data_IF_904924394361
#
_entry.id   IF_904924394361
#
_cell.length_a   1.000
_cell.length_b   1.000
_cell.length_c   1.000
_cell.angle_alpha   90.00
_cell.angle_beta   90.00
_cell.angle_gamma   90.00
#
_symmetry.space_group_name_H-M   'P 1'
#
loop_
_entity.id
_entity.type
_entity.pdbx_description
1 polymer ?
#
# COMPACT_ATOMS: atom_id res chain seq x y z
N UNK A 1 16.62 30.61 27.77
CA UNK A 1 15.79 28.89 27.51
C UNK A 1 16.01 28.98 25.88
N UNK A 2 16.43 27.50 26.06
CA UNK A 2 17.31 27.19 24.59
C UNK A 2 15.50 26.87 24.07
N UNK A 3 15.71 27.27 22.69
CA UNK A 3 14.48 27.11 21.22
C UNK A 3 14.72 25.94 21.07
N UNK A 4 13.51 25.19 21.33
CA UNK A 4 13.31 23.64 20.75
C UNK A 4 13.03 23.72 18.75
N UNK A 5 13.37 24.23 18.06
CA UNK A 5 13.02 24.51 16.39
C UNK A 5 14.49 24.01 16.40
N UNK A 6 14.55 22.41 16.09
CA UNK A 6 15.85 21.59 15.27
C UNK A 6 15.56 20.18 15.31
N UNK A 7 15.19 19.39 15.89
CA UNK A 7 15.08 18.11 16.05
C UNK A 7 14.45 17.74 14.94
N UNK A 8 15.71 16.89 13.88
CA UNK A 8 15.67 16.36 13.21
C UNK A 8 14.76 15.02 13.23
N UNK A 9 13.34 14.87 12.40
CA UNK A 9 12.43 14.06 12.41
C UNK A 9 12.80 12.96 11.72
N UNK A 10 13.05 11.62 12.22
CA UNK A 10 13.03 10.65 11.36
C UNK A 10 11.87 10.35 10.61
N UNK A 11 11.60 10.73 9.55
CA UNK A 11 10.23 10.68 8.63
C UNK A 11 10.96 8.89 8.03
N UNK A 12 10.27 7.97 8.09
CA UNK A 12 10.56 7.10 7.47
C UNK A 12 9.50 7.15 6.37
N UNK A 13 9.70 7.27 5.68
CA UNK A 13 9.35 7.69 3.92
C UNK A 13 8.76 5.95 3.78
N UNK A 14 7.97 5.09 3.86
CA UNK A 14 7.43 3.54 3.41
C UNK A 14 7.61 3.88 1.95
N UNK A 15 7.98 3.74 1.31
CA UNK A 15 8.01 3.88 -0.60
C UNK A 15 6.90 2.64 -0.91
N UNK A 16 5.69 2.33 -1.32
CA UNK A 16 4.80 1.53 -1.37
C UNK A 16 5.10 1.19 -3.08
N UNK A 17 5.56 -0.04 -3.29
CA UNK A 17 6.20 -0.64 -4.70
C UNK A 17 5.28 -0.72 -5.04
N UNK A 18 4.59 -0.51 -6.76
CA UNK A 18 3.93 -0.96 -7.51
C UNK A 18 3.26 0.52 -8.17
N UNK A 19 2.20 0.53 -8.63
CA UNK A 19 1.38 0.92 -9.76
C UNK A 19 0.32 1.80 -8.95
N UNK A 20 0.71 3.09 -8.19
CA UNK A 20 -0.89 3.64 -7.66
C UNK A 20 -2.11 4.17 -8.30
N UNK A 21 -3.20 3.99 -7.71
CA UNK A 21 -4.16 4.84 -8.23
C UNK A 21 -4.87 5.75 -7.24
N UNK A 22 -4.70 6.77 -7.48
CA UNK A 22 -6.08 7.72 -6.29
C UNK A 22 -7.39 8.00 -6.91
N UNK A 23 -8.18 7.80 -6.38
CA UNK A 23 -9.67 7.90 -6.50
C UNK A 23 -10.09 9.12 -5.41
N UNK A 24 -10.10 10.45 -6.29
CA UNK A 24 -10.42 11.44 -5.45
C UNK A 24 -11.54 11.89 -4.95
N UNK A 25 -12.80 11.08 -5.12
CA UNK A 25 -14.38 11.16 -4.10
C UNK A 25 -14.20 10.51 -3.31
N UNK A 26 -13.62 9.92 -3.21
CA UNK A 26 -13.47 8.78 -1.97
C UNK A 26 -11.91 8.88 -0.84
N UNK A 27 -11.18 9.18 -1.21
CA UNK A 27 -10.12 9.61 -0.77
C UNK A 27 -8.89 8.57 -0.67
N UNK A 28 -9.32 7.29 -1.83
CA UNK A 28 -8.63 6.13 -1.64
C UNK A 28 -7.35 6.27 -2.62
N UNK A 29 -6.44 5.55 -2.01
CA UNK A 29 -5.22 5.24 -2.98
C UNK A 29 -5.21 3.34 -2.97
N UNK A 30 -5.58 2.99 -4.33
CA UNK A 30 -4.86 1.65 -4.19
C UNK A 30 -3.44 1.87 -5.13
N UNK A 31 -2.83 0.65 -4.28
CA UNK A 31 -1.43 0.26 -5.40
C UNK A 31 -1.27 -0.57 -5.67
N UNK A 32 -0.84 -1.35 -6.74
CA UNK A 32 -1.02 -2.57 -7.27
C UNK A 32 0.25 -2.95 -7.68
N UNK A 33 0.69 -3.98 -6.93
CA UNK A 33 1.96 -4.59 -7.36
C UNK A 33 1.66 -6.20 -7.92
N UNK A 34 2.02 -6.06 -9.77
CA UNK A 34 1.65 -7.34 -10.56
C UNK A 34 3.06 -7.06 -10.92
N UNK A 35 3.79 -8.94 -10.72
CA UNK A 35 5.17 -8.92 -11.34
C UNK A 35 4.86 -9.56 -12.74
N UNK A 36 5.73 -9.00 -13.84
CA UNK A 36 5.21 -9.55 -14.91
C UNK A 36 6.06 -10.81 -15.04
N UNK A 37 5.54 -12.01 -14.88
CA UNK A 37 5.75 -12.97 -15.69
C UNK A 37 5.28 -14.46 -15.62
N UNK A 38 5.57 -15.47 -15.93
CA UNK A 38 4.57 -16.74 -16.00
C UNK A 38 3.69 -17.08 -14.86
N UNK A 39 3.93 -16.42 -13.90
CA UNK A 39 3.46 -16.53 -12.85
C UNK A 39 2.36 -15.28 -11.99
N UNK A 40 1.29 -15.58 -11.68
CA UNK A 40 0.05 -14.74 -11.56
C UNK A 40 0.56 -14.18 -10.33
N UNK A 41 1.40 -14.15 -9.89
CA UNK A 41 1.77 -13.49 -8.52
C UNK A 41 1.94 -12.22 -8.50
N UNK A 42 1.12 -11.08 -6.97
CA UNK A 42 1.64 -10.05 -6.68
C UNK A 42 0.45 -9.67 -5.33
N UNK A 43 0.45 -8.00 -5.03
CA UNK A 43 -0.16 -7.61 -4.16
C UNK A 43 -0.99 -6.73 -4.65
N UNK A 44 -1.85 -6.07 -3.82
CA UNK A 44 -2.92 -5.75 -4.34
C UNK A 44 -3.44 -4.17 -2.23
N UNK A 45 -2.92 -2.92 -2.72
CA UNK A 45 -2.84 -2.61 -1.24
C UNK A 45 -4.13 -1.01 -1.44
N UNK A 46 -5.33 -1.28 -0.88
CA UNK A 46 -6.09 -0.14 -0.16
C UNK A 46 -5.63 1.03 1.16
N UNK A 47 -5.16 2.27 0.72
CA UNK A 47 -5.99 3.16 1.55
C UNK A 47 -6.24 4.21 1.53
N UNK A 48 -6.62 4.90 2.53
CA UNK A 48 -7.68 5.90 2.58
C UNK A 48 -6.57 6.84 3.08
N UNK A 49 -6.80 8.16 2.37
CA UNK A 49 -5.81 9.43 2.40
C UNK A 49 -6.81 10.22 3.44
N UNK A 50 -5.80 10.40 4.80
CA UNK A 50 -6.80 11.05 5.64
C UNK A 50 -5.62 12.13 5.90
N UNK A 51 -6.18 13.58 5.61
CA UNK A 51 -4.67 14.56 5.92
C UNK A 51 -3.61 14.23 5.48
N UNK A 52 -2.22 14.05 5.79
CA UNK A 52 -1.43 13.64 5.72
C UNK A 52 -0.52 12.28 5.76
N UNK A 53 -1.63 11.61 6.14
CA UNK A 53 -1.96 10.09 6.56
C UNK A 53 -2.49 9.31 5.92
N UNK A 54 -1.26 7.77 5.32
CA UNK A 54 -2.55 7.07 4.83
C UNK A 54 -3.04 5.65 5.48
N UNK A 55 -4.30 5.92 5.56
CA UNK A 55 -5.04 4.49 6.46
C UNK A 55 -4.76 2.82 5.91
N UNK A 56 -4.27 2.15 5.67
CA UNK A 56 -4.54 0.89 5.30
C UNK A 56 -5.84 0.32 5.72
N UNK A 57 -6.83 0.67 4.82
CA UNK A 57 -8.10 -0.30 4.63
C UNK A 57 -8.03 -1.74 4.45
N UNK A 58 -7.35 -2.54 3.32
CA UNK A 58 -6.80 -3.38 2.74
C UNK A 58 -5.73 -4.10 1.87
N UNK A 59 -5.16 -4.81 2.00
CA UNK A 59 -4.28 -5.49 1.70
C UNK A 59 -4.45 -6.99 1.56
N UNK A 60 -4.12 -7.00 0.20
CA UNK A 60 -4.47 -8.50 -0.57
C UNK A 60 -3.08 -8.88 -0.95
N UNK A 61 -2.69 -10.38 -1.13
CA UNK A 61 -1.33 -10.70 -1.91
C UNK A 61 -2.03 -12.07 -2.31
N UNK A 62 -0.63 -12.69 -3.72
CA UNK A 62 -0.52 -14.00 -3.91
C UNK A 62 1.15 -14.03 -3.81
N UNK A 63 2.14 -14.47 -2.73
CA UNK A 63 3.26 -14.71 -3.00
C UNK A 63 3.56 -15.78 -4.04
N UNK A 64 3.21 -16.59 -4.00
CA UNK A 64 3.40 -18.06 -4.97
C UNK A 64 2.75 -17.68 -6.17
N UNK A 65 3.73 -17.43 -7.04
CA UNK A 65 4.08 -17.36 -8.26
C UNK A 65 3.96 -18.73 -9.41
N UNK A 66 3.21 -19.31 -9.25
CA UNK A 66 3.21 -21.05 -9.35
C UNK A 66 1.94 -21.22 -10.84
N UNK A 67 1.96 -20.03 -11.66
CA UNK A 67 1.48 -20.00 -12.60
C UNK A 67 0.10 -20.17 -12.64
N UNK A 68 -0.57 -20.40 -11.54
CA UNK A 68 -2.12 -20.56 -11.16
C UNK A 68 -3.07 -19.63 -11.25
N UNK A 69 -4.21 -19.33 -11.94
CA UNK A 69 -4.78 -18.15 -11.57
C UNK A 69 -5.61 -18.34 -10.45
N UNK A 70 -5.05 -17.85 -9.04
CA UNK A 70 -6.26 -17.70 -8.55
C UNK A 70 -6.14 -16.20 -7.47
N UNK A 71 -7.22 -16.09 -6.56
CA UNK A 71 -7.57 -14.90 -6.34
C UNK A 71 -6.44 -14.58 -5.49
N UNK A 72 -6.24 -13.21 -5.57
CA UNK A 72 -5.14 -12.76 -4.08
C UNK A 72 -5.58 -13.03 -3.05
N UNK A 73 -5.18 -13.41 -1.76
CA UNK A 73 -5.46 -13.73 -0.18
C UNK A 73 -5.75 -12.26 0.06
N UNK A 74 -6.64 -12.06 0.97
CA UNK A 74 -7.09 -11.10 2.02
C UNK A 74 -6.24 -11.12 3.16
N UNK A 75 -5.06 -10.70 3.05
CA UNK A 75 -3.67 -10.30 3.99
C UNK A 75 -4.26 -9.61 5.49
N UNK A 76 -4.87 -8.47 5.00
CA UNK A 76 -5.29 -7.33 6.27
C UNK A 76 -6.50 -6.78 5.57
N UNK A 77 -7.23 -6.70 6.53
CA UNK A 77 -8.45 -6.02 6.19
C UNK A 77 -8.89 -4.85 7.38
N UNK A 78 -9.42 -3.77 7.33
CA UNK A 78 -9.67 -2.81 8.79
C UNK A 78 -11.69 -3.72 8.77
N UNK A 79 -11.65 -3.86 9.51
CA UNK A 79 -13.56 -3.88 10.16
C UNK A 79 -13.60 -2.62 9.71
#
# INVERSE_FOLDING_TARGET
MPNQAGKVQKVESSSIGGLPTYEPKQRVLAVTSKYRGLGDCGSQAKYRVENTALKLLEFKAKFACDGKLAPLQTLYRTK
#
